data_IF_029498950402
#
_entry.id   IF_029498950402
#
_cell.length_a   1.000
_cell.length_b   1.000
_cell.length_c   1.000
_cell.angle_alpha   90.00
_cell.angle_beta   90.00
_cell.angle_gamma   90.00
#
_symmetry.space_group_name_H-M   'P 1'
#
loop_
_entity.id
_entity.type
_entity.pdbx_description
1 polymer ?
#
# COMPACT_ATOMS: atom_id res chain seq x y z
N UNK A 1 -12.43 2.70 2.95
CA UNK A 1 -12.06 1.70 3.51
C UNK A 1 -12.46 0.56 3.49
N UNK A 2 -11.49 -0.26 2.87
CA UNK A 2 -12.20 -1.76 2.52
C UNK A 2 -11.46 -3.11 2.58
N UNK A 3 -12.22 -3.55 3.31
CA UNK A 3 -11.58 -5.10 4.15
C UNK A 3 -11.83 -6.31 2.77
N UNK A 4 -11.15 -6.90 2.93
CA UNK A 4 -11.12 -8.56 2.07
C UNK A 4 -10.57 -7.70 0.28
N UNK A 5 -9.82 -6.99 0.26
CA UNK A 5 -9.20 -7.22 -0.87
C UNK A 5 -8.70 -8.21 -1.64
N UNK A 6 -8.56 -8.74 -2.80
CA UNK A 6 -8.47 -9.47 -3.51
C UNK A 6 -6.99 -9.39 -4.07
N UNK A 7 -5.99 -10.31 -4.58
CA UNK A 7 -4.89 -9.95 -5.27
C UNK A 7 -5.24 -9.32 -6.52
N UNK A 8 -6.25 -9.32 -6.91
CA UNK A 8 -7.09 -8.17 -8.50
C UNK A 8 -7.26 -7.41 -8.32
N UNK A 9 -8.12 -7.19 -7.05
CA UNK A 9 -8.19 -5.95 -6.70
C UNK A 9 -7.54 -4.31 -6.98
N UNK A 10 -5.80 -5.13 -6.48
CA UNK A 10 -5.06 -4.28 -5.75
C UNK A 10 -3.83 -4.35 -7.20
N UNK A 11 -3.72 -5.71 -8.23
CA UNK A 11 -2.51 -5.80 -8.72
C UNK A 11 -2.50 -4.74 -9.92
N UNK A 12 -4.04 -4.18 -10.44
CA UNK A 12 -3.49 -3.16 -11.81
C UNK A 12 -3.10 -1.68 -11.18
N UNK A 13 -3.79 -1.87 -10.15
CA UNK A 13 -3.48 0.34 -9.23
C UNK A 13 -1.93 -0.12 -8.97
N UNK A 14 -1.62 -1.24 -8.29
CA UNK A 14 -0.42 -0.79 -8.01
C UNK A 14 0.60 -1.08 -8.81
N UNK A 15 0.33 -1.69 -10.29
CA UNK A 15 1.67 -1.44 -11.30
C UNK A 15 1.15 0.40 -11.70
N UNK A 16 0.14 0.73 -11.64
CA UNK A 16 0.17 2.28 -12.02
C UNK A 16 0.62 3.04 -11.36
N UNK A 17 0.45 2.95 -10.06
CA UNK A 17 0.96 3.54 -8.82
C UNK A 17 2.99 3.77 -9.26
N UNK A 18 3.01 2.49 -9.44
CA UNK A 18 4.87 2.30 -9.40
C UNK A 18 5.04 2.98 -10.72
N UNK A 19 4.23 2.59 -12.12
CA UNK A 19 4.67 3.22 -13.05
C UNK A 19 4.99 5.01 -13.27
N UNK A 20 3.73 5.87 -12.19
CA UNK A 20 3.33 6.96 -12.33
C UNK A 20 4.75 7.52 -10.76
N UNK A 21 5.89 6.77 -10.49
CA UNK A 21 6.90 7.01 -9.83
C UNK A 21 6.37 6.69 -8.07
N UNK A 22 5.04 6.42 -7.66
CA UNK A 22 4.88 6.03 -6.19
C UNK A 22 4.81 5.04 -5.53
N UNK A 23 4.99 4.53 -4.43
CA UNK A 23 5.64 4.03 -3.44
C UNK A 23 4.25 3.04 -2.96
N UNK A 24 4.81 1.60 -3.61
CA UNK A 24 3.12 0.96 -2.61
C UNK A 24 3.66 -0.26 -1.98
N UNK A 25 3.32 -0.76 -0.60
CA UNK A 25 3.53 -1.58 0.65
C UNK A 25 2.40 -2.20 1.09
N UNK A 26 2.40 -3.09 1.97
CA UNK A 26 1.40 -3.83 3.17
C UNK A 26 2.08 -2.14 3.90
N UNK A 27 1.54 -2.61 5.29
CA UNK A 27 1.53 -1.82 6.74
C UNK A 27 2.51 -1.39 7.00
N UNK A 28 3.49 -2.95 7.26
CA UNK A 28 4.60 -3.31 7.64
C UNK A 28 6.13 -2.52 6.63
N UNK A 29 5.25 -2.06 5.23
CA UNK A 29 6.36 -1.45 4.84
C UNK A 29 6.79 -2.39 3.14
N UNK A 30 6.62 -4.15 3.74
CA UNK A 30 6.70 -4.95 3.04
C UNK A 30 6.13 -4.89 1.76
N UNK A 31 6.95 -5.65 1.01
CA UNK A 31 5.93 -6.11 -0.49
C UNK A 31 5.09 -6.89 -0.42
N UNK A 32 4.56 -7.34 0.62
CA UNK A 32 3.36 -8.83 0.53
C UNK A 32 1.65 -8.14 0.46
N UNK A 33 1.22 -6.81 0.11
CA UNK A 33 0.50 -6.24 -0.24
C UNK A 33 -0.79 -6.99 -1.13
N UNK A 34 0.38 -7.62 -2.42
CA UNK A 34 -0.54 -8.59 -3.46
C UNK A 34 -1.53 -9.72 -2.96
N UNK A 35 -0.73 -9.89 -1.93
CA UNK A 35 -1.03 -11.29 -1.53
C UNK A 35 -2.06 -11.26 0.14
N UNK A 36 -1.72 -10.03 0.91
CA UNK A 36 -2.18 -9.95 1.91
C UNK A 36 -3.44 -8.91 1.75
N UNK A 37 -4.59 -8.33 3.20
CA UNK A 37 -5.04 -7.89 2.86
C UNK A 37 -4.90 -6.43 3.48
N UNK A 38 -4.40 -5.75 3.39
CA UNK A 38 -3.75 -4.32 3.53
C UNK A 38 -2.73 -4.06 2.15
N UNK A 39 -3.14 -2.95 1.91
CA UNK A 39 -2.02 -2.10 1.13
C UNK A 39 -2.38 -0.71 1.31
N UNK A 40 -0.59 0.37 1.04
CA UNK A 40 -0.69 1.35 1.26
C UNK A 40 0.34 2.03 -0.61
N UNK A 41 -0.73 2.94 -1.00
CA UNK A 41 -0.14 3.36 -2.10
C UNK A 41 0.02 4.81 -2.08
N UNK A 42 0.88 5.54 -2.00
CA UNK A 42 1.36 6.97 -1.61
C UNK A 42 2.36 7.71 -2.95
N UNK A 43 2.19 8.89 -3.26
CA UNK A 43 3.10 9.79 -4.13
C UNK A 43 4.55 9.88 -2.93
N UNK A 44 5.91 9.76 -3.71
CA UNK A 44 7.19 10.22 -3.40
C UNK A 44 7.02 11.77 -2.10
N UNK A 45 7.75 11.38 -1.29
CA UNK A 45 7.84 12.60 -0.22
C UNK A 45 6.27 12.60 0.68
N UNK A 46 5.30 12.06 0.93
CA UNK A 46 4.28 11.56 1.52
C UNK A 46 3.73 10.27 2.55
N UNK A 47 4.38 9.24 1.48
CA UNK A 47 4.42 8.08 1.72
C UNK A 47 5.15 7.19 3.07
N UNK A 48 6.38 7.51 3.91
CA UNK A 48 7.31 7.59 4.55
C UNK A 48 6.37 8.18 6.03
N UNK A 49 5.43 9.07 6.13
CA UNK A 49 4.39 9.97 7.04
C UNK A 49 3.35 9.32 7.00
N UNK A 50 2.65 9.00 6.03
CA UNK A 50 1.22 7.85 6.18
C UNK A 50 2.11 6.02 6.73
N UNK A 51 3.20 5.84 6.51
CA UNK A 51 3.39 4.35 6.47
C UNK A 51 3.69 4.61 8.18
N UNK A 52 4.21 5.42 8.91
CA UNK A 52 4.21 5.79 9.98
C UNK A 52 2.94 5.81 11.02
N UNK A 53 1.84 6.54 10.59
CA UNK A 53 0.82 6.65 10.77
C UNK A 53 -0.01 5.46 10.84
N UNK A 54 0.28 4.58 9.52
CA UNK A 54 -0.39 3.40 9.69
C UNK A 54 0.04 2.42 10.57
N UNK A 55 1.14 2.30 11.07
CA UNK A 55 2.59 1.67 11.96
C UNK A 55 2.03 2.05 13.13
N UNK A 56 1.51 3.29 13.75
CA UNK A 56 0.92 3.29 14.77
C UNK A 56 -0.34 2.87 15.54
N UNK A 57 -1.87 3.23 14.70
CA UNK A 57 -3.26 2.87 14.98
C UNK A 57 -3.28 1.81 14.23
N UNK A 58 -2.88 0.61 13.32
CA UNK A 58 -2.98 -0.20 13.03
C UNK A 58 -1.42 -1.19 13.05
N UNK A 59 -2.04 -2.47 14.12
CA UNK A 59 -0.73 -3.14 14.08
C UNK A 59 -1.15 -4.62 13.70
#
# INVERSE_FOLDING_TARGET
YEHGLYPWDVAAGSLIVQEAGGHVSDFSGANQYLFGKEIVAAAPGVYDTILQLLRTYYR
#
